data_IF_206396469724
#
_entry.id   IF_206396469724
#
_cell.length_a   1.000
_cell.length_b   1.000
_cell.length_c   1.000
_cell.angle_alpha   90.00
_cell.angle_beta   90.00
_cell.angle_gamma   90.00
#
_symmetry.space_group_name_H-M   'P 1'
#
loop_
_entity.id
_entity.type
_entity.pdbx_description
1 polymer ?
#
# COMPACT_ATOMS: atom_id res chain seq x y z
N UNK A 1 -3.10 -11.23 -4.00
CA UNK A 1 -2.63 -11.24 -5.88
C UNK A 1 -4.12 -11.01 -6.17
N UNK A 2 -3.87 -9.14 -6.69
CA UNK A 2 -4.97 -8.42 -7.42
C UNK A 2 -5.26 -9.51 -8.69
N UNK A 3 -6.59 -9.08 -9.41
CA UNK A 3 -6.97 -9.80 -10.48
C UNK A 3 -5.84 -9.62 -11.46
N UNK A 4 -5.30 -10.43 -12.41
CA UNK A 4 -4.55 -10.05 -13.24
C UNK A 4 -6.01 -9.50 -14.81
N UNK A 5 -6.11 -8.35 -14.45
CA UNK A 5 -7.40 -8.09 -15.65
C UNK A 5 -6.53 -7.65 -16.69
N UNK A 6 -6.23 -8.22 -18.27
CA UNK A 6 -5.96 -8.27 -19.16
C UNK A 6 -6.40 -6.82 -19.84
N UNK A 7 -6.20 -5.91 -20.03
CA UNK A 7 -6.08 -4.71 -21.14
C UNK A 7 -6.41 -5.08 -21.92
N UNK A 8 -7.30 -3.88 -23.07
CA UNK A 8 -7.74 -3.86 -24.83
C UNK A 8 -6.14 -3.84 -25.39
N UNK A 9 -5.24 -4.12 -25.14
CA UNK A 9 -3.80 -4.34 -25.61
C UNK A 9 -2.85 -5.48 -25.04
N UNK A 10 -3.61 -6.31 -24.51
CA UNK A 10 -3.14 -7.39 -23.81
C UNK A 10 -2.09 -7.52 -23.28
N UNK A 11 -2.14 -6.24 -21.89
CA UNK A 11 -1.03 -6.16 -21.08
C UNK A 11 -1.52 -6.54 -19.67
N UNK A 12 -0.89 -7.51 -18.90
CA UNK A 12 -1.53 -8.18 -17.82
C UNK A 12 -0.95 -7.01 -16.71
N UNK A 13 -0.01 -5.60 -16.88
CA UNK A 13 0.06 -4.78 -15.82
C UNK A 13 -0.13 -3.30 -17.13
N UNK A 14 -1.10 -2.66 -16.84
CA UNK A 14 -0.94 -1.49 -17.93
C UNK A 14 -0.64 -0.35 -17.32
N UNK A 15 -0.51 -0.34 -15.70
CA UNK A 15 -0.11 0.58 -15.25
C UNK A 15 1.16 0.87 -15.04
N UNK A 16 1.80 1.78 -15.34
CA UNK A 16 3.26 2.29 -15.22
C UNK A 16 3.31 3.16 -13.98
N UNK A 17 4.41 2.92 -12.74
CA UNK A 17 4.71 4.13 -11.97
C UNK A 17 6.64 3.92 -11.75
N UNK A 18 6.65 5.33 -11.76
CA UNK A 18 7.89 5.91 -11.85
C UNK A 18 8.55 6.34 -10.77
N UNK A 19 9.81 6.66 -10.31
CA UNK A 19 10.36 7.67 -9.51
C UNK A 19 11.76 7.88 -9.85
N UNK A 20 12.49 8.73 -9.23
CA UNK A 20 13.87 9.28 -9.75
C UNK A 20 14.65 8.77 -8.58
N UNK A 21 15.92 8.49 -9.34
CA UNK A 21 16.93 7.60 -8.16
C UNK A 21 18.28 8.50 -8.51
N UNK A 22 19.35 8.72 -7.48
CA UNK A 22 20.75 8.75 -8.05
C UNK A 22 21.67 8.14 -8.53
N UNK A 23 22.39 8.18 -9.60
CA UNK A 23 23.02 7.06 -9.95
C UNK A 23 23.68 6.25 -8.90
N UNK A 24 24.13 6.45 -7.70
CA UNK A 24 24.50 5.33 -6.40
C UNK A 24 23.41 4.69 -6.04
N UNK A 25 22.01 4.95 -5.91
CA UNK A 25 20.75 4.30 -5.54
C UNK A 25 20.66 3.12 -6.83
N UNK A 26 20.46 3.75 -8.07
CA UNK A 26 20.09 3.03 -9.68
C UNK A 26 21.14 1.94 -9.59
N UNK A 27 22.83 2.18 -8.94
CA UNK A 27 23.56 1.17 -9.19
C UNK A 27 23.33 -0.33 -8.22
N UNK A 28 23.25 0.65 -7.10
CA UNK A 28 22.95 -0.66 -5.59
C UNK A 28 21.41 -1.80 -5.75
N UNK A 29 20.58 -0.84 -6.38
CA UNK A 29 19.20 -1.42 -7.02
C UNK A 29 19.75 -2.48 -8.08
N UNK A 30 20.47 -2.17 -8.86
CA UNK A 30 20.59 -3.07 -10.41
C UNK A 30 21.55 -4.08 -9.76
N UNK A 31 22.77 -4.26 -8.76
CA UNK A 31 23.03 -4.90 -8.14
C UNK A 31 22.56 -6.29 -7.16
N UNK A 32 21.71 -5.66 -6.50
CA UNK A 32 20.54 -6.20 -5.76
C UNK A 32 20.01 -7.15 -6.63
N UNK A 33 19.02 -6.79 -7.66
CA UNK A 33 18.18 -7.40 -8.80
C UNK A 33 19.30 -8.48 -9.54
N UNK A 34 20.36 -8.49 -9.79
CA UNK A 34 20.79 -9.06 -10.62
C UNK A 34 21.39 -10.33 -9.11
N UNK A 35 21.55 -10.00 -7.85
CA UNK A 35 21.70 -11.03 -6.87
C UNK A 35 20.39 -12.15 -7.06
N UNK A 36 19.57 -11.58 -7.12
CA UNK A 36 18.00 -12.21 -6.55
C UNK A 36 17.89 -13.10 -8.05
N UNK A 37 18.05 -12.70 -9.10
CA UNK A 37 18.13 -13.94 -10.75
C UNK A 37 16.52 -13.51 -10.96
N UNK A 38 15.86 -12.32 -10.62
CA UNK A 38 14.46 -11.97 -10.90
C UNK A 38 14.57 -10.98 -12.01
N UNK A 39 13.16 -10.85 -12.64
CA UNK A 39 13.55 -9.52 -13.14
C UNK A 39 13.55 -8.18 -12.49
N UNK A 40 13.88 -7.02 -12.67
CA UNK A 40 13.51 -5.66 -12.15
C UNK A 40 12.25 -5.20 -11.69
N UNK A 41 11.30 -5.70 -12.45
CA UNK A 41 9.52 -5.14 -12.38
C UNK A 41 9.82 -6.61 -11.34
N UNK A 42 9.62 -7.40 -10.98
CA UNK A 42 9.04 -8.55 -9.98
C UNK A 42 9.41 -8.22 -8.93
N UNK A 43 11.26 -7.41 -8.82
CA UNK A 43 11.81 -7.36 -7.85
C UNK A 43 11.18 -6.44 -7.22
N UNK A 44 11.23 -4.99 -7.46
CA UNK A 44 10.69 -4.04 -7.51
C UNK A 44 8.73 -3.84 -7.10
N UNK A 45 7.76 -4.76 -7.62
CA UNK A 45 7.02 -5.01 -7.07
C UNK A 45 7.28 -5.97 -5.70
N UNK A 46 7.17 -6.92 -5.58
CA UNK A 46 7.63 -7.47 -4.13
C UNK A 46 8.28 -6.52 -3.25
N UNK A 47 9.62 -6.06 -3.73
CA UNK A 47 9.76 -4.76 -2.54
C UNK A 47 8.98 -4.31 -2.04
N UNK A 48 7.75 -3.15 -3.22
CA UNK A 48 7.21 -2.29 -2.75
C UNK A 48 5.79 -3.24 -2.29
N UNK A 49 5.54 -4.26 -2.24
CA UNK A 49 4.18 -5.07 -2.02
C UNK A 49 4.39 -5.47 -0.65
N UNK A 50 5.45 -5.68 -0.47
CA UNK A 50 5.66 -7.28 0.75
C UNK A 50 6.90 -6.57 1.42
N UNK A 51 7.54 -5.76 1.62
CA UNK A 51 8.74 -5.39 2.51
C UNK A 51 7.46 -4.77 3.63
N UNK A 52 8.10 -5.23 4.90
CA UNK A 52 7.64 -4.23 5.57
C UNK A 52 8.83 -2.75 6.31
N UNK A 53 7.92 -2.42 5.49
CA UNK A 53 8.18 -0.43 5.90
C UNK A 53 8.04 -0.08 7.27
N UNK A 54 9.21 -0.25 8.03
CA UNK A 54 9.50 0.47 9.23
C UNK A 54 8.73 2.20 9.19
N UNK A 55 8.11 2.20 9.40
CA UNK A 55 6.83 3.75 9.19
C UNK A 55 7.77 4.57 10.58
N UNK A 56 8.84 5.28 10.63
CA UNK A 56 8.75 5.88 11.58
C UNK A 56 7.82 7.45 11.71
N UNK A 57 6.70 7.88 12.47
CA UNK A 57 5.61 8.18 11.91
C UNK A 57 6.34 9.54 11.55
N UNK A 58 5.23 9.86 10.14
CA UNK A 58 5.63 11.15 9.24
C UNK A 58 4.20 11.99 9.50
N UNK A 59 4.10 13.14 9.61
CA UNK A 59 2.80 13.61 9.59
C UNK A 59 2.11 13.76 8.61
N UNK A 60 2.61 13.42 7.33
CA UNK A 60 1.51 13.49 6.46
C UNK A 60 0.46 11.83 6.52
N UNK A 61 1.11 10.70 7.26
CA UNK A 61 0.43 9.80 7.69
C UNK A 61 -0.71 9.96 9.12
N UNK A 62 -0.39 10.95 9.67
CA UNK A 62 -1.20 11.04 10.48
C UNK A 62 -2.85 12.14 9.62
N UNK A 63 -1.77 12.89 9.32
CA UNK A 63 -3.44 13.60 8.06
C UNK A 63 -4.06 12.28 7.34
N UNK A 64 -3.66 11.39 6.95
CA UNK A 64 -4.47 10.47 6.16
C UNK A 64 -5.11 9.91 7.26
N UNK A 65 -4.69 9.08 8.15
CA UNK A 65 -5.36 8.34 9.10
C UNK A 65 -6.52 8.94 9.94
N UNK A 66 -5.86 10.84 9.88
CA UNK A 66 -7.31 11.76 10.56
C UNK A 66 -8.44 11.55 9.32
N UNK A 67 -8.43 11.53 8.13
CA UNK A 67 -9.64 11.86 6.96
C UNK A 67 -9.95 9.96 6.31
N UNK A 68 -9.61 9.58 6.89
CA UNK A 68 -9.98 7.86 7.15
C UNK A 68 -10.97 7.72 8.10
N UNK A 69 -10.19 8.20 9.94
CA UNK A 69 -11.08 8.32 10.81
C UNK A 69 -12.29 8.68 10.48
N UNK A 70 -12.30 10.21 9.87
CA UNK A 70 -13.29 11.27 10.02
C UNK A 70 -14.04 10.97 8.97
N UNK A 71 -13.93 10.05 7.76
CA UNK A 71 -14.61 9.38 6.98
C UNK A 71 -15.63 8.06 7.80
N UNK A 72 -15.31 7.19 8.60
CA UNK A 72 -15.72 6.21 9.15
C UNK A 72 -16.80 6.82 10.16
N UNK A 73 -16.10 7.87 10.65
CA UNK A 73 -17.15 8.47 11.89
C UNK A 73 -18.75 9.32 11.21
N UNK A 74 -18.31 9.72 9.68
CA UNK A 74 -19.45 9.96 9.49
C UNK A 74 -20.36 8.97 9.43
N UNK A 75 -20.02 7.55 8.45
CA UNK A 75 -20.35 6.81 7.71
C UNK A 75 -21.45 6.02 9.43
N UNK A 76 -20.20 5.52 10.73
CA UNK A 76 -21.03 5.21 11.82
C UNK A 76 -21.92 6.34 12.27
N UNK A 77 -22.26 7.27 11.79
CA UNK A 77 -23.63 8.20 12.29
C UNK A 77 -24.12 8.20 11.49
N UNK A 78 -24.48 7.86 10.28
CA UNK A 78 -25.42 7.51 9.25
C UNK A 78 -26.00 5.84 9.30
N UNK A 79 -24.86 5.01 9.94
CA UNK A 79 -25.68 3.51 10.01
C UNK A 79 -26.91 3.55 11.61
N UNK A 80 -28.10 3.70 11.22
CA UNK A 80 -28.99 3.19 12.50
C UNK A 80 -28.78 1.76 12.80
N UNK A 81 -28.57 0.81 11.72
CA UNK A 81 -28.19 -0.98 12.19
C UNK A 81 -27.34 -1.39 11.35
N UNK A 82 -26.41 -2.40 12.07
CA UNK A 82 -25.01 -2.99 11.46
C UNK A 82 -25.46 -3.51 10.45
N UNK A 83 -26.86 -4.03 9.83
CA UNK A 83 -27.12 -4.50 8.38
C UNK A 83 -26.42 -3.45 7.57
N UNK A 84 -26.07 -2.08 7.33
CA UNK A 84 -26.17 -1.26 6.37
C UNK A 84 -24.93 -0.71 6.80
N UNK A 85 -23.68 -1.65 7.60
CA UNK A 85 -22.43 -1.21 7.01
C UNK A 85 -21.82 -2.22 5.98
N UNK A 86 -21.12 -0.78 4.80
CA UNK A 86 -20.66 -1.71 3.99
C UNK A 86 -19.61 -2.46 3.97
N UNK A 87 -19.43 -3.71 3.69
CA UNK A 87 -17.92 -4.42 3.78
C UNK A 87 -16.83 -3.76 3.02
N UNK A 88 -17.03 -3.03 2.12
CA UNK A 88 -15.81 -2.17 2.14
C UNK A 88 -15.56 -0.82 3.26
N UNK A 89 -16.30 -0.81 3.80
CA UNK A 89 -15.79 0.63 5.17
C UNK A 89 -14.93 -0.31 5.94
N UNK A 90 -14.62 -1.69 6.41
CA UNK A 90 -13.88 -2.16 7.30
C UNK A 90 -12.86 -2.60 6.63
N UNK A 91 -12.41 -2.42 5.69
CA UNK A 91 -10.99 -2.61 5.13
C UNK A 91 -10.21 -1.50 5.54
N UNK A 92 -10.92 0.02 5.51
CA UNK A 92 -9.88 0.72 5.83
C UNK A 92 -9.28 0.95 7.25
N UNK A 93 -10.85 0.31 8.03
CA UNK A 93 -10.24 0.00 9.81
C UNK A 93 -9.31 -0.93 10.32
N UNK A 94 -9.53 -2.10 9.09
CA UNK A 94 -8.36 -3.17 9.36
C UNK A 94 -7.21 -2.06 9.07
N UNK A 95 -6.48 -1.79 8.32
CA UNK A 95 -5.18 -1.13 7.71
C UNK A 95 -4.97 -0.18 8.50
N UNK A 96 -5.77 0.74 9.47
CA UNK A 96 -5.42 1.30 10.29
C UNK A 96 -4.80 0.76 12.06
N UNK A 97 -6.23 -0.38 11.80
CA UNK A 97 -5.68 -1.16 12.71
C UNK A 97 -4.14 -1.32 13.15
N UNK A 98 -3.99 -2.13 11.82
CA UNK A 98 -3.13 -3.13 11.58
C UNK A 98 -1.75 -1.88 11.85
N UNK A 99 -1.43 -0.86 11.18
CA UNK A 99 -0.31 -0.13 11.23
C UNK A 99 -0.59 0.74 13.12
N UNK A 100 -1.51 1.20 13.63
CA UNK A 100 -1.21 1.50 14.64
C UNK A 100 -1.13 0.14 15.52
N UNK A 101 -1.09 -0.91 15.15
CA UNK A 101 -0.43 -1.96 16.20
C UNK A 101 1.22 -2.27 15.77
N UNK A 102 1.40 -2.05 14.80
CA UNK A 102 2.91 -1.97 14.40
C UNK A 102 3.61 -1.19 15.34
N UNK A 103 3.11 0.37 15.13
CA UNK A 103 3.84 1.73 15.84
C UNK A 103 4.28 1.28 17.03
N UNK A 104 3.10 0.35 17.30
CA UNK A 104 2.92 0.34 19.37
C UNK A 104 4.54 -0.89 19.79
N UNK A 105 4.67 -1.68 19.33
CA UNK A 105 5.80 -2.58 19.11
C UNK A 105 7.08 -1.84 19.34
N UNK A 106 7.12 -0.98 18.74
CA UNK A 106 8.65 0.00 19.13
C UNK A 106 8.53 0.68 20.30
#
# INVERSE_FOLDING_TARGET
MSQKILDKKNRWRSLNVGFRMSPEEAKELNDRVKLCGIQKQDYLIQSALYQQITVRGHKAMYDEFRKHLQHIEKELIRIEKASDMEEELLTPLRTILEIMSEVNKL
#
